data_IF_148657506773
#
_entry.id   IF_148657506773
#
_cell.length_a   1.000
_cell.length_b   1.000
_cell.length_c   1.000
_cell.angle_alpha   90.00
_cell.angle_beta   90.00
_cell.angle_gamma   90.00
#
_symmetry.space_group_name_H-M   'P 1'
#
loop_
_entity.id
_entity.type
_entity.pdbx_description
1 polymer ?
#
# COMPACT_ATOMS: atom_id res chain seq x y z
N UNK A 1 5.15 -2.31 -1.85
CA UNK A 1 6.88 -3.72 -1.90
C UNK A 1 7.14 -4.02 -1.06
N UNK A 2 7.18 -2.78 0.00
CA UNK A 2 7.47 -2.95 1.58
C UNK A 2 6.88 -3.30 2.29
N UNK A 3 5.94 -2.56 2.43
CA UNK A 3 4.56 -3.10 3.41
C UNK A 3 4.87 -2.65 4.89
N UNK A 4 5.78 -0.93 4.82
CA UNK A 4 6.40 -0.43 6.06
C UNK A 4 5.06 0.72 6.51
N UNK A 5 5.12 0.41 7.79
CA UNK A 5 3.77 1.61 8.15
C UNK A 5 4.29 3.23 8.18
N UNK A 6 2.78 4.04 7.67
CA UNK A 6 2.93 5.32 7.57
C UNK A 6 2.08 5.60 8.86
N UNK A 7 3.08 6.74 9.95
CA UNK A 7 2.26 7.03 10.72
C UNK A 7 1.44 8.46 10.44
N UNK A 8 1.06 9.79 11.48
CA UNK A 8 0.29 10.27 11.32
C UNK A 8 0.94 11.52 10.07
N UNK A 9 2.50 11.49 10.29
CA UNK A 9 2.89 12.76 9.57
C UNK A 9 2.98 12.45 8.30
N UNK A 10 3.26 11.13 8.07
CA UNK A 10 3.33 10.38 6.58
C UNK A 10 2.47 10.48 5.81
N UNK A 11 0.97 9.86 6.65
CA UNK A 11 -0.39 9.93 5.98
C UNK A 11 -0.79 11.28 5.52
N UNK A 12 -0.24 12.18 5.99
CA UNK A 12 -0.92 13.46 5.86
C UNK A 12 0.53 13.69 4.29
N UNK A 13 1.41 13.58 4.72
CA UNK A 13 2.72 13.81 3.42
C UNK A 13 2.35 13.21 2.50
N UNK A 14 1.86 11.88 2.18
CA UNK A 14 1.55 11.18 1.11
C UNK A 14 0.17 11.37 0.62
N UNK A 15 -0.78 12.00 1.32
CA UNK A 15 -2.08 12.44 0.70
C UNK A 15 -2.84 11.20 1.26
N UNK A 16 -2.96 10.47 2.31
CA UNK A 16 -3.58 8.83 2.41
C UNK A 16 -4.53 9.39 3.66
N UNK A 17 -4.51 10.91 4.34
CA UNK A 17 -5.31 11.71 5.12
C UNK A 17 -5.01 13.27 5.22
N UNK A 18 -6.41 13.97 5.72
CA UNK A 18 -6.00 15.23 5.18
C UNK A 18 -5.51 15.80 6.60
N UNK A 19 -6.07 15.49 7.36
CA UNK A 19 -5.60 15.92 8.97
C UNK A 19 -4.87 15.12 9.89
N UNK A 20 -4.03 15.73 10.72
CA UNK A 20 -3.47 15.00 11.95
C UNK A 20 -4.27 16.01 13.31
N UNK A 21 -4.21 14.74 14.06
CA UNK A 21 -5.03 15.29 15.41
C UNK A 21 -4.78 14.45 16.66
N UNK A 22 -3.79 15.24 17.52
CA UNK A 22 -3.31 14.22 18.94
C UNK A 22 -4.47 13.60 19.72
N UNK A 23 -4.21 11.85 19.86
CA UNK A 23 -5.21 11.48 20.53
C UNK A 23 -5.91 11.83 21.75
N UNK A 24 -4.99 12.89 22.45
CA UNK A 24 -5.65 13.73 23.74
C UNK A 24 -6.94 14.78 23.28
N UNK A 25 -7.20 15.02 21.96
CA UNK A 25 -7.74 16.01 21.87
C UNK A 25 -9.39 15.03 21.07
N UNK A 26 -9.27 13.96 21.01
CA UNK A 26 -9.87 13.18 20.37
C UNK A 26 -11.33 12.82 20.92
N UNK A 27 -11.50 13.16 22.35
CA UNK A 27 -13.08 13.11 22.87
C UNK A 27 -13.09 14.31 22.69
N UNK A 28 -13.17 15.64 22.93
CA UNK A 28 -13.55 17.21 22.34
C UNK A 28 -13.85 16.99 20.92
N UNK A 29 -13.14 17.16 20.09
CA UNK A 29 -13.20 16.61 17.88
C UNK A 29 -14.25 15.82 17.92
N UNK A 30 -14.56 14.65 18.57
CA UNK A 30 -16.24 13.71 18.70
C UNK A 30 -16.79 14.63 19.19
N UNK A 31 -16.90 15.19 20.23
CA UNK A 31 -18.01 16.21 20.98
C UNK A 31 -18.13 17.45 19.83
N UNK A 32 -17.42 17.93 19.38
CA UNK A 32 -17.97 19.05 18.20
C UNK A 32 -18.59 18.54 16.99
N UNK A 33 -18.09 17.72 16.15
CA UNK A 33 -18.50 16.51 15.29
C UNK A 33 -19.98 16.46 15.66
N UNK A 34 -19.99 16.22 16.89
CA UNK A 34 -21.98 15.46 17.66
C UNK A 34 -22.25 16.51 17.62
N UNK A 35 -22.13 17.79 17.87
CA UNK A 35 -22.87 18.80 18.25
C UNK A 35 -22.84 19.77 17.16
N UNK A 36 -22.43 19.50 15.62
CA UNK A 36 -22.36 20.13 14.52
C UNK A 36 -23.81 20.15 14.70
N UNK A 37 -24.76 21.47 13.79
CA UNK A 37 -25.39 21.70 13.20
C UNK A 37 -26.56 21.12 12.20
N UNK A 38 -27.49 20.61 12.80
CA UNK A 38 -28.34 19.97 11.39
C UNK A 38 -28.15 20.43 9.80
N UNK A 39 -27.68 19.95 9.31
CA UNK A 39 -27.63 20.46 7.41
C UNK A 39 -26.23 21.02 7.57
N UNK A 40 -25.41 20.96 8.70
CA UNK A 40 -24.20 20.89 8.63
C UNK A 40 -23.19 20.68 7.25
N UNK A 41 -22.60 21.78 6.57
CA UNK A 41 -22.10 21.26 4.91
C UNK A 41 -20.39 20.55 5.84
N UNK A 42 -20.15 19.90 4.34
CA UNK A 42 -18.94 19.54 4.51
C UNK A 42 -17.97 20.86 5.26
N UNK A 43 -17.82 21.75 4.55
CA UNK A 43 -17.04 23.28 4.88
C UNK A 43 -17.19 23.29 6.60
N UNK A 44 -18.58 23.13 6.99
CA UNK A 44 -18.39 23.21 8.28
C UNK A 44 -18.13 21.91 9.30
N UNK A 45 -17.85 21.11 8.64
CA UNK A 45 -16.78 19.66 9.14
C UNK A 45 -15.47 19.92 9.08
N UNK A 46 -15.14 20.41 8.08
CA UNK A 46 -13.58 20.65 7.30
C UNK A 46 -13.25 21.53 8.99
N UNK A 47 -13.24 22.97 9.24
CA UNK A 47 -13.44 23.74 9.74
C UNK A 47 -13.30 23.10 11.32
N UNK A 48 -14.36 22.52 11.81
CA UNK A 48 -14.35 21.86 13.37
C UNK A 48 -13.00 21.23 13.38
N UNK A 49 -13.13 19.84 12.17
CA UNK A 49 -11.59 19.32 12.22
C UNK A 49 -9.75 19.95 12.32
N UNK A 50 -9.85 21.03 10.83
CA UNK A 50 -9.04 22.14 11.20
C UNK A 50 -8.70 22.72 12.46
N UNK A 51 -10.03 22.81 13.44
CA UNK A 51 -9.96 23.83 14.94
C UNK A 51 -8.99 22.34 15.91
N UNK A 52 -9.20 21.79 15.83
CA UNK A 52 -8.07 20.66 16.45
C UNK A 52 -6.91 19.67 15.60
N UNK A 53 -6.52 20.28 14.36
CA UNK A 53 -5.64 19.70 13.57
C UNK A 53 -4.64 20.65 13.81
N UNK A 54 -3.37 19.42 14.17
CA UNK A 54 -2.24 20.13 14.27
C UNK A 54 -1.38 19.56 13.04
N UNK A 55 -0.05 20.42 12.73
CA UNK A 55 1.06 19.87 12.66
C UNK A 55 1.79 19.27 12.91
N UNK A 56 1.89 17.56 12.09
CA UNK A 56 2.41 16.48 12.55
C UNK A 56 3.64 16.35 12.65
N UNK A 57 4.68 17.47 11.97
CA UNK A 57 5.98 17.13 11.68
C UNK A 57 6.54 16.75 10.35
N UNK A 58 7.35 16.03 10.36
CA UNK A 58 8.43 15.62 9.09
C UNK A 58 8.20 14.44 9.53
N UNK A 59 8.00 13.13 8.79
CA UNK A 59 7.95 11.83 9.00
C UNK A 59 8.98 10.83 7.85
N UNK A 60 9.32 9.62 8.26
CA UNK A 60 10.36 9.01 7.09
C UNK A 60 10.17 9.11 6.22
N UNK A 61 8.64 8.89 5.53
CA UNK A 61 8.57 8.97 4.08
C UNK A 61 9.53 10.33 3.45
N UNK A 62 9.24 11.25 4.15
CA UNK A 62 9.35 13.04 3.50
C UNK A 62 10.81 12.59 3.68
N UNK A 63 11.40 12.75 4.82
CA UNK A 63 12.69 12.25 5.10
C UNK A 63 13.62 11.98 3.97
N UNK A 64 13.12 10.92 3.52
CA UNK A 64 13.38 10.30 2.19
C UNK A 64 12.59 9.83 1.02
N UNK A 65 12.33 11.37 0.62
CA UNK A 65 11.10 11.55 -0.52
C UNK A 65 11.86 11.09 -1.93
N UNK A 66 13.19 12.24 -1.85
CA UNK A 66 13.76 11.77 -3.31
C UNK A 66 14.73 10.49 -3.25
N UNK A 67 14.90 9.76 -1.97
CA UNK A 67 15.69 8.42 -2.63
C UNK A 67 14.69 7.36 -2.99
N UNK A 68 13.14 7.31 -2.32
CA UNK A 68 12.00 6.49 -2.68
C UNK A 68 11.59 7.04 -4.53
N UNK A 69 11.60 8.31 -5.27
CA UNK A 69 11.54 8.59 -5.90
C UNK A 69 12.28 7.76 -7.21
N UNK A 70 13.49 8.03 -6.71
CA UNK A 70 14.76 7.63 -7.81
C UNK A 70 14.86 6.20 -7.57
N UNK A 71 14.70 5.28 -6.34
CA UNK A 71 15.36 4.03 -5.98
C UNK A 71 13.82 3.04 -6.72
N UNK A 72 12.77 3.87 -6.70
CA UNK A 72 11.09 3.03 -6.95
C UNK A 72 10.73 3.43 -8.48
N UNK A 73 11.42 4.10 -9.04
CA UNK A 73 11.64 4.63 -10.43
C UNK A 73 11.25 3.34 -11.65
N UNK A 74 11.83 2.70 -11.20
CA UNK A 74 11.50 1.30 -12.49
C UNK A 74 10.53 0.34 -12.52
N UNK A 75 10.99 -0.22 -13.71
CA UNK A 75 9.39 -0.82 -13.78
C UNK A 75 9.17 -2.64 -13.53
N UNK A 76 10.51 -2.64 -13.16
CA UNK A 76 10.94 -4.19 -12.41
C UNK A 76 11.18 -4.58 -11.16
N UNK A 77 10.75 -5.41 -10.37
CA UNK A 77 11.04 -5.60 -8.93
C UNK A 77 12.51 -5.88 -8.91
N UNK A 78 12.99 -6.31 -9.96
CA UNK A 78 14.29 -6.67 -10.41
C UNK A 78 15.54 -5.78 -10.37
N UNK A 79 14.93 -4.27 -10.97
CA UNK A 79 15.47 -2.89 -11.61
C UNK A 79 15.47 -1.99 -10.09
N UNK A 80 14.34 -2.46 -9.62
CA UNK A 80 14.66 -1.44 -7.90
C UNK A 80 15.52 -2.37 -6.73
N UNK A 81 15.44 -3.46 -7.25
CA UNK A 81 16.33 -4.00 -6.17
C UNK A 81 18.20 -4.02 -6.88
N UNK A 82 18.07 -3.68 -7.85
CA UNK A 82 19.29 -3.50 -8.47
C UNK A 82 19.92 -2.15 -8.25
N UNK A 83 18.63 -1.49 -8.28
CA UNK A 83 19.04 0.18 -7.95
C UNK A 83 19.34 0.14 -6.39
N UNK A 84 18.65 -0.32 -5.83
CA UNK A 84 18.52 -0.46 -4.06
C UNK A 84 20.04 -0.66 -3.71
N UNK A 85 20.39 -2.14 -4.73
CA UNK A 85 21.73 -2.68 -4.28
C UNK A 85 23.10 -1.65 -4.44
N UNK A 86 22.64 -1.01 -5.86
CA UNK A 86 23.67 -0.01 -6.25
C UNK A 86 24.04 1.04 -5.23
N UNK A 87 22.60 1.76 -4.57
CA UNK A 87 22.77 2.73 -4.22
C UNK A 87 23.65 2.60 -2.18
N UNK A 88 22.90 1.76 -1.67
CA UNK A 88 23.63 0.99 -0.74
C UNK A 88 23.77 1.93 0.65
N UNK A 89 23.08 3.17 0.87
CA UNK A 89 22.01 3.39 2.06
C UNK A 89 22.03 2.60 2.76
N UNK A 90 22.28 3.24 4.22
CA UNK A 90 21.27 2.48 5.20
C UNK A 90 19.59 2.33 5.20
N UNK A 91 19.19 3.22 4.29
CA UNK A 91 17.69 3.06 4.11
C UNK A 91 17.71 2.31 2.55
N UNK A 92 18.26 1.88 1.82
CA UNK A 92 18.37 1.15 0.78
C UNK A 92 18.21 -0.19 1.37
N UNK A 93 19.73 -0.68 1.86
CA UNK A 93 20.00 -1.59 2.56
C UNK A 93 18.33 -2.18 3.30
N UNK A 94 18.09 -1.28 4.34
CA UNK A 94 16.96 -2.01 5.34
C UNK A 94 15.53 -2.26 4.65
N UNK A 95 15.40 -1.31 2.98
CA UNK A 95 14.74 -1.49 2.46
C UNK A 95 14.56 -3.05 1.52
N UNK A 96 15.81 -3.29 1.45
CA UNK A 96 16.02 -4.32 0.35
C UNK A 96 15.76 -5.51 1.60
N UNK A 97 16.36 -5.59 2.82
CA UNK A 97 16.10 -6.79 3.52
C UNK A 97 14.46 -6.71 3.80
N UNK A 98 13.41 -5.69 4.05
CA UNK A 98 12.62 -5.74 4.41
C UNK A 98 11.38 -6.44 2.85
N UNK A 99 12.24 -5.90 1.53
CA UNK A 99 11.91 -6.43 0.27
C UNK A 99 11.64 -8.45 0.23
N UNK A 100 12.95 -8.86 0.59
CA UNK A 100 13.69 -10.05 0.75
C UNK A 100 12.48 -10.73 1.66
N UNK A 101 11.64 -10.12 2.38
CA UNK A 101 11.01 -10.96 3.45
C UNK A 101 9.33 -11.48 2.78
N UNK A 102 9.32 -10.37 2.02
CA UNK A 102 7.93 -10.67 0.94
C UNK A 102 7.96 -11.66 -0.22
N UNK A 103 6.82 -12.31 -0.38
CA UNK A 103 7.19 -13.22 -1.44
C UNK A 103 7.24 -12.56 -3.13
N UNK A 104 7.93 -13.26 -3.50
CA UNK A 104 8.39 -12.23 -4.93
C UNK A 104 7.41 -12.33 -5.78
N UNK A 105 6.35 -13.44 -5.54
CA UNK A 105 5.06 -13.13 -6.69
C UNK A 105 3.99 -11.86 -6.01
N UNK A 106 3.74 -11.84 -5.19
CA UNK A 106 3.58 -10.62 -4.18
C UNK A 106 4.26 -9.75 -4.77
N UNK A 107 5.74 -9.35 -4.91
CA UNK A 107 5.92 -8.19 -5.17
C UNK A 107 5.72 -7.81 -6.90
N UNK A 108 6.06 -8.66 -7.69
CA UNK A 108 5.50 -8.35 -9.01
C UNK A 108 4.17 -7.73 -8.91
N UNK A 109 3.16 -8.79 -8.67
CA UNK A 109 1.80 -8.23 -8.37
C UNK A 109 1.67 -6.75 -8.24
N UNK A 110 2.15 -6.67 -7.16
CA UNK A 110 1.49 -5.17 -6.24
C UNK A 110 2.49 -4.22 -7.35
N UNK A 111 3.41 -4.37 -7.94
CA UNK A 111 4.48 -3.29 -8.81
C UNK A 111 3.81 -3.38 -9.61
N UNK A 112 3.13 -4.40 -10.44
CA UNK A 112 2.35 -4.18 -11.85
C UNK A 112 0.84 -3.36 -11.49
N UNK A 113 -0.29 -3.95 -10.82
CA UNK A 113 -1.15 -3.27 -10.35
C UNK A 113 -0.90 -1.71 -9.98
N UNK A 114 0.11 -1.26 -9.12
CA UNK A 114 0.54 0.08 -8.94
C UNK A 114 1.03 0.84 -10.28
N UNK A 115 1.25 0.17 -11.27
CA UNK A 115 1.58 0.90 -12.47
C UNK A 115 0.46 0.78 -13.68
N UNK A 116 -0.50 0.28 -13.69
CA UNK A 116 -1.67 0.08 -14.52
C UNK A 116 -2.52 0.96 -13.66
N UNK A 117 -2.56 0.77 -12.78
CA UNK A 117 -3.77 2.03 -11.83
C UNK A 117 -3.26 3.75 -11.78
N UNK A 118 -2.36 4.04 -12.43
CA UNK A 118 -2.39 5.13 -12.71
C UNK A 118 -2.71 5.44 -13.87
N UNK A 119 -3.20 4.44 -14.91
CA UNK A 119 -3.68 4.71 -16.14
C UNK A 119 -5.07 4.49 -16.18
N UNK A 120 -5.75 4.30 -15.13
CA UNK A 120 -7.04 3.89 -15.32
C UNK A 120 -7.80 5.43 -14.62
N UNK A 121 -9.25 5.41 -15.51
CA UNK A 121 -10.24 6.90 -14.74
C UNK A 121 -10.52 6.81 -13.70
N UNK A 122 -11.23 5.62 -13.07
CA UNK A 122 -11.93 5.69 -12.13
C UNK A 122 -11.53 4.85 -10.29
N UNK A 123 -12.05 4.91 -9.74
CA UNK A 123 -11.59 3.95 -8.62
C UNK A 123 -12.30 2.88 -9.23
N UNK A 124 -13.64 2.83 -9.73
CA UNK A 124 -14.63 1.58 -9.97
C UNK A 124 -13.71 0.41 -11.16
N UNK A 125 -12.21 1.38 -12.35
CA UNK A 125 -11.91 0.43 -12.63
C UNK A 125 -10.73 -0.21 -11.85
N UNK A 126 -10.33 0.58 -11.36
CA UNK A 126 -8.89 0.24 -10.40
C UNK A 126 -9.45 -1.12 -9.29
N UNK A 127 -10.79 -1.02 -8.95
CA UNK A 127 -11.43 -2.16 -7.82
C UNK A 127 -11.73 -3.61 -8.87
N UNK A 128 -12.18 -3.48 -10.10
CA UNK A 128 -11.93 -4.38 -11.09
C UNK A 128 -10.78 -5.30 -11.21
N UNK A 129 -9.60 -4.62 -11.22
CA UNK A 129 -8.85 -4.77 -11.64
C UNK A 129 -8.00 -5.67 -9.98
N UNK A 130 -8.00 -4.96 -8.95
CA UNK A 130 -7.91 -5.76 -7.70
C UNK A 130 -8.78 -6.47 -7.77
N UNK A 131 -9.93 -6.66 -7.65
CA UNK A 131 -10.69 -8.08 -7.78
C UNK A 131 -10.22 -9.11 -8.58
N UNK A 132 -9.58 -8.91 -9.80
CA UNK A 132 -9.64 -9.85 -10.58
C UNK A 132 -7.95 -10.71 -9.19
N UNK A 133 -6.91 -10.09 -9.24
CA UNK A 133 -6.09 -10.21 -8.72
C UNK A 133 -6.14 -10.89 -7.37
N UNK A 134 -7.13 -10.18 -6.62
CA UNK A 134 -7.32 -11.34 -5.49
C UNK A 134 -7.74 -12.46 -5.56
N UNK A 135 -8.77 -12.68 -6.18
CA UNK A 135 -9.36 -14.25 -6.37
C UNK A 135 -7.80 -14.79 -7.19
N UNK A 136 -7.11 -14.54 -7.85
CA UNK A 136 -5.85 -15.32 -7.96
C UNK A 136 -5.18 -15.30 -6.81
N UNK A 137 -5.16 -14.25 -5.88
CA UNK A 137 -4.54 -14.41 -4.60
C UNK A 137 -5.02 -15.62 -3.98
N UNK A 138 -6.10 -15.76 -3.48
CA UNK A 138 -6.95 -16.65 -2.86
C UNK A 138 -6.47 -18.05 -3.93
N UNK A 139 -6.34 -18.43 -4.76
CA UNK A 139 -5.92 -19.57 -5.71
C UNK A 139 -4.53 -19.97 -5.19
N UNK A 140 -3.27 -19.20 -5.05
CA UNK A 140 -2.31 -19.09 -4.73
C UNK A 140 -1.59 -19.55 -3.68
N UNK A 141 -0.44 -20.69 -3.77
CA UNK A 141 0.15 -21.29 -2.82
C UNK A 141 0.56 -20.32 -1.48
N UNK A 142 1.20 -18.80 -1.91
CA UNK A 142 1.88 -17.88 -1.56
C UNK A 142 0.97 -17.19 -0.33
N UNK A 143 -0.53 -17.43 -0.60
CA UNK A 143 -1.62 -16.77 0.23
C UNK A 143 -1.32 -17.85 1.33
N UNK A 144 -1.61 -19.02 1.42
CA UNK A 144 -2.04 -20.12 2.36
C UNK A 144 -0.73 -20.01 2.93
N UNK A 145 0.45 -19.88 2.63
CA UNK A 145 1.55 -20.14 3.38
C UNK A 145 1.99 -19.00 3.96
N UNK A 146 1.81 -17.37 3.35
CA UNK A 146 1.74 -16.61 4.13
C UNK A 146 1.03 -16.05 5.36
N UNK A 147 -0.66 -16.78 5.59
CA UNK A 147 -1.77 -16.89 6.51
C UNK A 147 -0.88 -18.00 7.48
N UNK A 148 -0.23 -19.05 7.19
CA UNK A 148 0.09 -19.64 7.65
C UNK A 148 1.56 -18.89 8.42
N UNK A 149 2.25 -18.76 8.04
CA UNK A 149 3.68 -18.18 8.42
C UNK A 149 3.40 -16.84 9.22
N UNK A 150 2.19 -16.22 9.41
CA UNK A 150 2.08 -14.68 10.17
C UNK A 150 0.75 -15.10 11.21
N UNK A 151 0.11 -15.69 10.83
CA UNK A 151 -1.35 -16.05 12.01
C UNK A 151 -1.33 -17.19 12.79
N UNK A 152 -1.30 -17.78 12.00
CA UNK A 152 -1.41 -19.88 12.15
C UNK A 152 -0.39 -20.31 13.18
N UNK A 153 0.76 -20.44 12.80
CA UNK A 153 2.31 -20.76 13.19
C UNK A 153 3.10 -19.59 13.89
N UNK A 154 3.00 -17.92 12.96
CA UNK A 154 3.20 -17.30 13.69
C UNK A 154 5.01 -17.32 13.71
N UNK A 155 5.45 -18.24 13.07
CA UNK A 155 7.04 -17.88 12.76
C UNK A 155 7.65 -16.98 11.93
N UNK A 156 6.99 -16.01 11.29
CA UNK A 156 7.45 -15.21 10.55
C UNK A 156 8.50 -15.74 9.37
N UNK A 157 8.58 -16.73 9.28
CA UNK A 157 9.58 -17.41 8.18
C UNK A 157 8.46 -18.22 7.24
N UNK A 158 7.61 -17.69 6.33
CA UNK A 158 7.10 -18.51 4.96
C UNK A 158 8.26 -18.75 4.04
N UNK A 159 7.87 -19.43 3.38
CA UNK A 159 8.48 -20.76 2.34
C UNK A 159 7.74 -20.59 0.97
N UNK A 160 8.04 -19.59 0.93
CA UNK A 160 7.62 -18.67 -0.82
C UNK A 160 7.90 -19.83 -1.97
N UNK A 161 6.75 -19.92 -2.68
CA UNK A 161 7.28 -20.85 -4.14
C UNK A 161 6.03 -20.08 -5.47
N UNK A 162 7.36 -19.32 -6.29
CA UNK A 162 8.32 -19.75 -6.54
C UNK A 162 9.17 -18.68 -5.43
N UNK A 163 10.50 -19.23 -5.25
CA UNK A 163 11.19 -18.50 -3.60
C UNK A 163 12.41 -17.15 -4.17
N UNK A 164 12.44 -17.27 -5.62
CA UNK A 164 13.26 -16.40 -5.75
C UNK A 164 12.38 -15.36 -7.36
N UNK A 165 12.68 -14.14 -7.72
CA UNK A 165 12.13 -13.04 -8.32
C UNK A 165 12.47 -13.57 -9.77
N UNK A 166 13.34 -14.22 -10.30
CA UNK A 166 14.01 -14.36 -11.43
C UNK A 166 12.80 -16.18 -11.72
N UNK A 167 12.58 -16.45 -10.37
CA UNK A 167 11.98 -17.71 -11.04
C UNK A 167 10.01 -17.49 -11.03
N UNK A 168 9.84 -16.12 -10.78
CA UNK A 168 8.56 -15.91 -11.54
C UNK A 168 7.87 -15.41 -12.86
N UNK A 169 7.83 -15.78 -13.60
CA UNK A 169 7.55 -15.65 -14.80
C UNK A 169 6.57 -14.80 -15.48
N UNK A 170 6.77 -13.90 -16.31
CA UNK A 170 5.60 -12.84 -16.66
C UNK A 170 4.07 -13.78 -16.45
N UNK A 171 4.24 -15.49 -17.49
CA UNK A 171 2.91 -15.88 -17.25
C UNK A 171 2.30 -15.92 -15.50
N UNK A 172 3.11 -16.21 -14.79
CA UNK A 172 2.54 -16.45 -13.34
C UNK A 172 1.78 -14.92 -12.73
N UNK A 173 1.92 -13.86 -13.80
CA UNK A 173 1.96 -12.54 -13.25
C UNK A 173 0.61 -12.58 -13.76
N UNK A 174 0.51 -12.41 -15.09
CA UNK A 174 -0.92 -12.59 -16.16
C UNK A 174 -1.89 -13.09 -15.82
N UNK A 175 -1.92 -14.20 -14.85
CA UNK A 175 -2.79 -14.90 -14.68
C UNK A 175 -3.61 -14.07 -13.73
N UNK A 176 -2.99 -12.78 -12.88
CA UNK A 176 -3.72 -12.30 -11.55
C UNK A 176 -4.42 -10.87 -12.46
N UNK A 177 -4.18 -10.83 -13.77
CA UNK A 177 -4.93 -9.94 -14.93
C UNK A 177 -6.02 -10.05 -16.04
N UNK A 178 -6.12 -11.14 -15.34
CA UNK A 178 -6.80 -11.88 -17.29
C UNK A 178 -8.12 -11.77 -16.18
N UNK A 179 -9.59 -11.42 -17.78
CA UNK A 179 -10.56 -10.85 -17.52
C UNK A 179 -11.60 -12.49 -16.78
N UNK A 180 -12.15 -12.22 -16.00
CA UNK A 180 -13.01 -13.39 -15.45
C UNK A 180 -14.47 -13.64 -15.98
N UNK A 181 -15.12 -14.46 -16.01
CA UNK A 181 -16.58 -14.39 -16.28
C UNK A 181 -17.66 -13.87 -14.68
N UNK A 182 -17.07 -14.06 -13.70
CA UNK A 182 -17.70 -13.30 -12.78
C UNK A 182 -16.97 -11.93 -12.11
N UNK A 183 -16.84 -11.09 -13.30
CA UNK A 183 -16.03 -9.80 -12.77
C UNK A 183 -16.87 -9.37 -11.95
N UNK A 184 -16.10 -8.12 -11.48
CA UNK A 184 -17.04 -7.23 -10.26
C UNK A 184 -17.63 -5.97 -11.38
N UNK A 185 -19.14 -5.98 -11.06
CA UNK A 185 -19.80 -4.77 -11.40
C UNK A 185 -20.39 -3.82 -10.54
N UNK A 186 -20.89 -2.72 -11.13
CA UNK A 186 -21.27 -1.46 -9.84
C UNK A 186 -22.31 -1.60 -10.87
N UNK A 187 -23.37 -1.18 -9.85
CA UNK A 187 -24.71 -0.75 -10.06
C UNK A 187 -24.72 0.25 -10.83
N UNK A 188 -25.38 1.09 -11.68
CA UNK A 188 -25.59 2.39 -12.37
C UNK A 188 -25.87 3.34 -11.35
#
# INVERSE_FOLDING_TARGET
>A
LTGQTAGGADAVHAGLADACVTTAQWPALRTALTQAPAGASHADVDAIIAHFATEPGEGPIAQNHALIDRLFAHDTVEAIVAALEVDGSEFALATLKTMREKSPRGLKVTLRLLREARTLKSLKEALVHEFRASLEVFASADFVEGVRAVIVDKDRNPSWNPSRLEDVTPQIVDAYFTPRRDELVFPD
#
